data_IF_876134742136
#
_entry.id   IF_876134742136
#
_cell.length_a   1.000
_cell.length_b   1.000
_cell.length_c   1.000
_cell.angle_alpha   90.00
_cell.angle_beta   90.00
_cell.angle_gamma   90.00
#
_symmetry.space_group_name_H-M   'P 1'
#
loop_
_entity.id
_entity.type
_entity.pdbx_description
1 polymer ?
#
# COMPACT_ATOMS: atom_id res chain seq x y z
N UNK A 1 -34.47 -2.27 2.87
CA UNK A 1 -32.80 -3.04 3.32
C UNK A 1 -32.11 -1.30 3.19
N UNK A 2 -31.44 -1.48 4.63
CA UNK A 2 -30.03 -0.08 4.51
C UNK A 2 -28.89 -0.73 3.69
N UNK A 3 -28.93 -0.21 2.74
CA UNK A 3 -27.40 -0.06 1.76
C UNK A 3 -26.75 0.77 2.17
N UNK A 4 -25.87 0.57 3.39
CA UNK A 4 -24.69 0.85 3.78
C UNK A 4 -23.99 0.95 2.39
N UNK A 5 -23.23 2.41 2.19
CA UNK A 5 -23.02 2.71 0.76
C UNK A 5 -21.51 2.45 1.52
N UNK A 6 -20.55 1.35 0.88
CA UNK A 6 -19.35 1.03 0.68
C UNK A 6 -18.53 2.16 0.28
N UNK A 7 -18.18 2.39 0.60
CA UNK A 7 -16.82 4.02 0.06
C UNK A 7 -15.69 3.20 0.20
N UNK A 8 -14.63 3.57 -0.97
CA UNK A 8 -13.13 3.04 -0.74
C UNK A 8 -12.53 4.40 -0.97
N UNK A 9 -11.30 3.95 -0.53
CA UNK A 9 -9.94 5.49 -0.71
C UNK A 9 -9.03 4.45 -1.32
N UNK A 10 -8.52 5.38 -1.56
CA UNK A 10 -6.93 5.56 -2.35
C UNK A 10 -6.04 6.18 -1.37
N UNK A 11 -5.16 5.07 -0.75
CA UNK A 11 -4.01 5.79 -0.63
C UNK A 11 -2.86 5.54 -1.44
N UNK A 12 -1.93 6.87 -1.71
CA UNK A 12 -0.85 6.72 -2.53
C UNK A 12 0.48 6.69 -1.66
N UNK A 13 1.09 6.18 -1.84
CA UNK A 13 2.44 5.91 -0.95
C UNK A 13 3.36 6.35 -2.16
N UNK A 14 3.67 7.53 -2.20
CA UNK A 14 4.82 8.36 -3.31
C UNK A 14 6.20 8.49 -2.57
N UNK A 15 7.59 7.15 -2.56
CA UNK A 15 8.84 7.90 -1.54
C UNK A 15 9.58 9.17 -1.95
N UNK A 16 9.67 9.96 -1.34
CA UNK A 16 10.55 10.96 -1.02
C UNK A 16 12.08 10.82 -1.47
N UNK A 17 12.27 9.52 -1.24
CA UNK A 17 13.48 9.20 -1.43
C UNK A 17 13.11 8.35 -3.16
N UNK A 18 13.89 9.18 -3.86
CA UNK A 18 13.79 8.29 -5.79
C UNK A 18 14.86 7.10 -5.67
N UNK A 19 15.93 7.02 -5.04
CA UNK A 19 16.81 5.96 -4.90
C UNK A 19 16.33 4.38 -4.59
N UNK A 20 15.58 4.85 -3.58
CA UNK A 20 14.70 3.42 -2.97
C UNK A 20 13.79 3.28 -3.90
N UNK A 21 13.48 3.61 -4.65
CA UNK A 21 12.96 3.19 -6.15
C UNK A 21 13.03 2.75 -7.18
N UNK A 22 15.01 2.85 -7.46
CA UNK A 22 15.59 2.85 -8.63
C UNK A 22 16.49 2.01 -8.12
N UNK A 23 16.88 1.62 -6.95
CA UNK A 23 18.07 1.08 -6.22
C UNK A 23 17.67 0.26 -4.91
N UNK A 24 18.21 -0.82 -4.94
CA UNK A 24 17.47 -1.96 -3.88
C UNK A 24 18.88 -1.82 -3.03
N UNK A 25 20.70 -1.63 -3.56
CA UNK A 25 21.55 -1.10 -2.60
C UNK A 25 21.60 0.24 -1.62
N UNK A 26 20.14 1.15 -1.91
CA UNK A 26 20.34 2.00 -0.87
C UNK A 26 19.10 1.44 -0.10
N UNK A 27 18.87 0.60 0.15
CA UNK A 27 18.31 0.14 1.12
C UNK A 27 18.73 -0.29 2.41
N UNK A 28 18.63 0.67 3.74
CA UNK A 28 19.05 -0.08 4.72
C UNK A 28 18.54 -1.57 5.48
N UNK A 29 18.93 -2.19 6.22
CA UNK A 29 18.00 -2.97 6.96
C UNK A 29 17.09 -2.86 7.62
N UNK A 30 16.64 -1.87 7.98
CA UNK A 30 15.78 -1.31 8.32
C UNK A 30 14.89 -1.30 7.79
N UNK A 31 15.13 -0.19 6.19
CA UNK A 31 14.30 0.03 5.53
C UNK A 31 13.30 -1.36 4.55
N UNK A 32 14.24 -2.65 4.44
CA UNK A 32 13.92 -4.33 4.59
C UNK A 32 12.97 -4.47 5.74
N UNK A 33 13.20 -4.33 6.87
CA UNK A 33 12.50 -4.88 7.88
C UNK A 33 10.73 -3.83 7.67
N UNK A 34 10.99 -2.86 7.41
CA UNK A 34 9.60 -2.12 7.74
C UNK A 34 8.90 -2.31 6.05
N UNK A 35 9.52 -2.65 5.00
CA UNK A 35 8.94 -3.18 3.88
C UNK A 35 8.48 -4.36 4.73
N UNK A 36 9.22 -5.49 5.01
CA UNK A 36 8.28 -6.77 5.23
C UNK A 36 7.14 -6.55 6.08
N UNK A 37 7.52 -5.92 7.28
CA UNK A 37 6.44 -6.09 7.83
C UNK A 37 5.00 -5.20 6.95
N UNK A 38 5.27 -4.06 6.13
CA UNK A 38 4.07 -3.56 5.78
C UNK A 38 3.80 -4.21 5.07
N UNK A 39 4.52 -5.35 3.69
CA UNK A 39 3.81 -6.07 3.07
C UNK A 39 2.84 -7.24 3.86
N UNK A 40 3.36 -8.10 4.85
CA UNK A 40 2.79 -8.62 5.47
C UNK A 40 1.15 -8.23 5.93
N UNK A 41 1.65 -6.69 6.47
CA UNK A 41 0.17 -6.27 7.06
C UNK A 41 -1.02 -6.06 5.84
N UNK A 42 -0.92 -5.62 4.71
CA UNK A 42 -1.44 -5.94 3.70
C UNK A 42 -1.86 -6.96 3.09
N UNK A 43 -0.86 -8.38 3.18
CA UNK A 43 -1.43 -9.75 2.81
C UNK A 43 -2.87 -9.99 3.53
N UNK A 44 -2.69 -9.54 4.81
CA UNK A 44 -3.85 -10.24 6.22
C UNK A 44 -4.75 -9.54 5.82
N UNK A 45 -4.50 -7.78 5.74
CA UNK A 45 -5.38 -7.02 5.30
C UNK A 45 -6.24 -7.39 4.19
N UNK A 46 -5.73 -8.28 2.79
CA UNK A 46 -6.42 -8.16 2.30
C UNK A 46 -7.56 -9.56 1.98
N UNK A 47 -6.64 -10.64 2.99
CA UNK A 47 -7.51 -11.82 3.53
C UNK A 47 -8.88 -11.52 4.31
N UNK A 48 -8.81 -10.13 5.17
CA UNK A 48 -9.59 -9.83 5.74
C UNK A 48 -10.70 -8.92 4.80
N UNK A 49 -10.33 -8.53 4.06
CA UNK A 49 -11.28 -7.56 2.94
C UNK A 49 -11.25 -6.59 3.29
N UNK A 50 -10.39 -5.76 3.84
CA UNK A 50 -10.44 -4.57 3.77
C UNK A 50 -9.67 -3.84 2.87
N UNK A 51 -8.53 -4.40 2.31
CA UNK A 51 -7.78 -3.72 0.97
C UNK A 51 -8.32 -5.13 0.02
N UNK A 52 -8.73 -3.97 -0.47
CA UNK A 52 -9.04 -4.66 -2.26
C UNK A 52 -8.16 -4.74 -3.06
N UNK A 53 -6.98 -3.67 -3.01
CA UNK A 53 -5.64 -3.85 -3.65
C UNK A 53 -4.95 -3.28 -2.97
N UNK A 54 -3.27 -4.00 -3.17
CA UNK A 54 -2.27 -2.98 -2.70
C UNK A 54 -0.84 -3.35 -3.84
N UNK A 55 -0.31 -2.62 -4.57
CA UNK A 55 0.59 -2.72 -5.26
C UNK A 55 1.66 -1.86 -5.93
N UNK A 56 2.93 -2.26 -6.56
CA UNK A 56 3.66 -0.70 -6.86
C UNK A 56 2.77 -0.96 -8.70
N UNK A 57 3.79 0.47 -9.18
CA UNK A 57 3.60 0.62 -10.83
C UNK A 57 4.40 -0.75 -11.34
N UNK A 58 3.89 -1.26 -12.68
CA UNK A 58 3.93 -2.13 -13.55
C UNK A 58 5.60 -1.86 -14.26
N UNK A 59 5.73 -0.73 -14.17
CA UNK A 59 6.58 0.30 -15.31
C UNK A 59 7.79 0.50 -13.80
N UNK A 60 7.69 -0.01 -12.87
CA UNK A 60 8.80 0.70 -11.49
C UNK A 60 8.87 2.17 -11.21
N UNK A 61 7.75 3.20 -11.89
CA UNK A 61 7.72 4.46 -12.23
C UNK A 61 6.47 4.91 -11.74
N UNK A 62 6.39 5.24 -10.50
CA UNK A 62 5.26 5.48 -9.97
C UNK A 62 4.78 4.89 -8.11
N UNK A 63 3.81 5.66 -8.07
CA UNK A 63 3.91 5.25 -6.28
C UNK A 63 2.90 3.69 -6.00
N UNK A 64 3.21 3.52 -5.07
CA UNK A 64 2.68 2.41 -4.83
C UNK A 64 1.28 3.23 -4.09
N UNK A 65 -0.08 1.75 -4.62
CA UNK A 65 -1.31 2.28 -4.25
C UNK A 65 -1.95 1.21 -3.42
N UNK A 66 -2.76 1.55 -2.52
CA UNK A 66 -3.43 0.82 -1.55
C UNK A 66 -4.91 0.72 -1.84
N UNK A 67 -5.80 -0.11 -2.40
CA UNK A 67 -7.29 0.49 -2.42
C UNK A 67 -7.84 -0.03 -1.30
N UNK A 68 -8.69 0.53 -0.20
CA UNK A 68 -9.15 0.23 0.82
C UNK A 68 -10.79 0.41 0.53
N UNK A 69 -11.33 -0.22 1.53
CA UNK A 69 -12.73 -0.40 1.99
C UNK A 69 -13.06 0.26 3.49
N UNK A 70 -13.65 1.71 3.61
CA UNK A 70 -13.78 2.44 5.16
C UNK A 70 -14.79 2.63 5.04
N UNK A 71 -15.52 3.09 6.51
CA UNK A 71 -16.75 4.15 6.50
C UNK A 71 -16.23 5.44 6.38
N UNK A 72 -15.44 5.88 6.67
CA UNK A 72 -14.36 7.57 6.71
C UNK A 72 -13.15 7.35 6.25
N UNK A 73 -12.64 9.03 5.56
CA UNK A 73 -11.19 8.89 5.32
C UNK A 73 -10.18 9.38 6.84
N UNK A 74 -11.43 9.68 7.83
CA UNK A 74 -10.55 9.96 9.09
C UNK A 74 -11.06 8.56 10.41
#
# INVERSE_FOLDING_TARGET
MIHTQTKHFVYVFDPIRPELVTNPDSWTEKDEQIGERHATYLEQAMEEGTVLLAGRSLDGRGPAVVIIEADSEV
#
